data_IF_046050199726
#
_entry.id   IF_046050199726
#
_cell.length_a   1.000
_cell.length_b   1.000
_cell.length_c   1.000
_cell.angle_alpha   90.00
_cell.angle_beta   90.00
_cell.angle_gamma   90.00
#
_symmetry.space_group_name_H-M   'P 1'
#
loop_
_entity.id
_entity.type
_entity.pdbx_description
1 polymer ?
#
# COMPACT_ATOMS: atom_id res chain seq x y z
N UNK A 1 8.49 25.93 17.46
CA UNK A 1 9.35 26.82 17.82
C UNK A 1 10.74 26.13 18.78
N UNK A 2 11.07 24.63 18.43
CA UNK A 2 12.26 24.24 19.13
C UNK A 2 13.45 24.50 18.41
N UNK A 3 14.10 24.77 16.95
CA UNK A 3 15.16 24.50 16.19
C UNK A 3 15.65 25.96 16.49
N UNK A 4 14.91 27.26 16.89
CA UNK A 4 15.93 28.33 17.09
C UNK A 4 16.46 28.50 18.43
N UNK A 5 16.24 27.66 19.12
CA UNK A 5 17.16 27.79 20.67
C UNK A 5 18.09 26.78 20.81
N UNK A 6 18.38 25.84 19.63
CA UNK A 6 19.42 24.71 19.51
C UNK A 6 20.58 25.53 18.73
N UNK A 7 20.20 26.39 18.04
CA UNK A 7 21.32 27.13 17.55
C UNK A 7 22.11 28.12 18.13
N UNK A 8 21.33 28.75 18.58
CA UNK A 8 21.38 29.72 19.86
C UNK A 8 23.06 29.38 20.85
N UNK A 9 22.68 28.11 21.57
CA UNK A 9 23.68 27.62 22.49
C UNK A 9 24.56 26.83 21.62
N UNK A 10 24.65 27.07 20.89
CA UNK A 10 26.15 26.57 19.33
C UNK A 10 27.02 27.21 19.36
N UNK A 11 26.55 28.38 19.06
CA UNK A 11 27.07 29.97 19.07
C UNK A 11 27.84 30.00 19.95
N UNK A 12 27.98 29.97 21.69
CA UNK A 12 28.62 30.28 22.28
C UNK A 12 29.96 29.04 22.90
N UNK A 13 30.02 28.53 22.37
CA UNK A 13 31.30 27.71 22.67
C UNK A 13 32.10 27.47 21.37
N UNK A 14 31.99 27.99 20.29
CA UNK A 14 33.15 27.50 18.83
C UNK A 14 33.66 29.22 18.90
N UNK A 15 35.48 28.76 19.07
CA UNK A 15 36.14 30.14 19.18
C UNK A 15 36.47 30.03 17.79
N UNK A 16 36.24 31.25 17.10
CA UNK A 16 36.63 32.09 15.52
C UNK A 16 37.98 31.80 14.61
N UNK A 17 39.03 31.01 15.11
CA UNK A 17 40.05 31.37 15.22
C UNK A 17 41.13 30.36 14.68
N UNK A 18 40.05 29.55 14.20
CA UNK A 18 40.80 28.27 13.25
C UNK A 18 40.05 27.91 11.67
N UNK A 19 41.02 27.63 10.85
CA UNK A 19 40.59 27.07 9.16
C UNK A 19 39.61 25.93 9.74
N UNK A 20 40.01 24.78 10.62
CA UNK A 20 39.70 23.36 10.54
C UNK A 20 38.30 23.83 11.20
N UNK A 21 37.72 24.79 12.16
CA UNK A 21 36.60 25.14 12.68
C UNK A 21 35.58 25.74 11.52
N UNK A 22 35.98 26.05 10.67
CA UNK A 22 35.44 27.06 9.51
C UNK A 22 35.35 25.51 8.50
N UNK A 23 35.67 24.67 8.05
CA UNK A 23 35.57 23.74 7.88
C UNK A 23 34.03 22.62 8.10
N UNK A 24 34.39 22.33 9.20
CA UNK A 24 33.48 21.25 10.64
C UNK A 24 32.07 22.54 9.88
N UNK A 25 31.96 23.75 10.37
CA UNK A 25 30.73 24.58 9.92
C UNK A 25 29.97 24.62 8.55
N UNK A 26 31.15 24.13 7.39
CA UNK A 26 30.97 23.99 6.16
C UNK A 26 30.01 22.98 5.86
N UNK A 27 30.05 21.65 6.81
CA UNK A 27 29.73 20.42 6.21
C UNK A 27 28.35 20.70 7.09
N UNK A 28 28.45 21.26 8.62
CA UNK A 28 27.41 21.44 9.63
C UNK A 28 26.22 21.74 8.78
N UNK A 29 26.57 23.09 7.83
CA UNK A 29 25.78 23.83 7.47
C UNK A 29 25.15 23.55 5.96
N UNK A 30 25.96 22.66 5.06
CA UNK A 30 25.82 21.53 4.23
C UNK A 30 24.85 20.43 4.39
N UNK A 31 24.71 19.67 5.44
CA UNK A 31 23.82 19.20 5.99
C UNK A 31 22.67 19.16 6.36
N UNK A 32 22.66 20.25 7.49
CA UNK A 32 21.46 21.17 7.30
C UNK A 32 20.69 21.58 6.30
N UNK A 33 21.21 22.26 4.64
CA UNK A 33 21.03 22.56 4.07
C UNK A 33 20.50 21.39 3.03
N UNK A 34 20.56 20.17 3.06
CA UNK A 34 20.41 19.00 2.31
C UNK A 34 19.30 18.63 2.91
N UNK A 35 19.12 18.39 4.62
CA UNK A 35 18.01 18.28 5.15
C UNK A 35 16.69 18.90 4.67
N UNK A 36 16.88 19.97 5.00
CA UNK A 36 16.06 21.12 4.61
C UNK A 36 15.37 21.05 3.29
N UNK A 37 16.34 20.85 2.17
CA UNK A 37 15.97 20.64 0.94
C UNK A 37 15.16 19.19 0.64
N UNK A 38 15.82 18.03 1.40
CA UNK A 38 14.78 16.70 1.37
C UNK A 38 13.58 16.74 2.08
N UNK A 39 13.55 17.59 3.41
CA UNK A 39 12.11 17.71 3.87
C UNK A 39 10.73 18.61 2.67
N UNK A 40 11.78 19.52 2.37
CA UNK A 40 10.92 20.37 1.10
C UNK A 40 10.16 19.02 -0.07
N UNK A 41 11.43 18.37 -0.53
CA UNK A 41 11.13 17.44 -1.84
C UNK A 41 9.92 16.35 -1.09
N UNK A 42 10.29 15.50 -0.25
CA UNK A 42 9.27 14.93 0.33
C UNK A 42 7.81 15.22 0.41
N UNK A 43 7.80 16.43 1.35
CA UNK A 43 6.71 17.29 1.63
C UNK A 43 6.21 18.00 -0.07
N UNK A 44 6.85 18.14 -1.04
CA UNK A 44 5.95 18.71 -2.22
C UNK A 44 5.85 17.30 -3.04
N UNK A 45 6.15 16.03 -2.79
CA UNK A 45 5.73 14.85 -3.35
C UNK A 45 4.48 14.30 -2.83
N UNK A 46 4.71 14.42 -1.55
CA UNK A 46 3.31 13.96 -0.72
C UNK A 46 2.11 15.01 -1.07
N UNK A 47 2.49 16.32 -1.55
CA UNK A 47 1.18 17.37 -1.30
C UNK A 47 0.87 16.69 -3.19
N UNK A 48 1.93 16.63 -3.89
CA UNK A 48 1.19 15.94 -5.46
C UNK A 48 0.52 14.76 -5.25
N UNK A 49 0.95 13.87 -4.55
CA UNK A 49 -0.37 12.20 -4.73
C UNK A 49 -1.19 13.08 -3.64
N UNK A 50 -1.51 13.85 -2.91
CA UNK A 50 -2.76 14.08 -2.30
C UNK A 50 -3.85 14.45 -3.18
N UNK A 51 -3.07 15.67 -4.49
CA UNK A 51 -3.66 16.17 -5.50
C UNK A 51 -3.96 15.31 -6.89
N UNK A 52 -3.79 13.99 -7.07
CA UNK A 52 -3.82 12.89 -7.42
C UNK A 52 -5.15 12.40 -7.48
N UNK A 53 -6.10 12.12 -8.73
CA UNK A 53 -6.89 11.08 -8.83
C UNK A 53 -6.45 9.91 -8.56
N UNK A 54 -7.73 8.92 -8.22
CA UNK A 54 -7.23 7.24 -7.73
C UNK A 54 -6.76 7.05 -9.18
N UNK A 55 -7.47 7.49 -10.61
CA UNK A 55 -6.99 6.75 -11.84
C UNK A 55 -5.99 7.08 -12.27
N UNK A 56 -5.14 8.61 -12.10
CA UNK A 56 -3.83 8.88 -11.93
C UNK A 56 -2.86 8.15 -10.77
N UNK A 57 -3.40 7.86 -10.01
CA UNK A 57 -2.57 7.18 -8.85
C UNK A 57 -2.65 5.65 -9.50
N UNK A 58 -3.34 4.81 -9.80
CA UNK A 58 -3.36 3.56 -10.44
C UNK A 58 -2.54 3.75 -11.98
N UNK A 59 -2.71 4.90 -12.56
CA UNK A 59 -2.10 4.92 -13.97
C UNK A 59 -0.19 4.92 -13.48
N UNK A 60 0.23 5.53 -12.52
CA UNK A 60 1.39 5.76 -11.79
C UNK A 60 1.92 4.29 -11.51
N UNK A 61 1.15 3.54 -10.50
CA UNK A 61 1.28 1.99 -9.84
C UNK A 61 1.83 1.14 -10.80
N UNK A 62 0.94 1.10 -11.85
CA UNK A 62 0.41 -0.01 -12.51
C UNK A 62 1.70 -0.57 -13.53
N UNK A 63 2.70 0.45 -14.14
CA UNK A 63 4.00 0.23 -14.48
C UNK A 63 5.15 0.05 -13.93
N UNK A 64 5.10 0.28 -12.67
CA UNK A 64 6.12 0.06 -11.40
C UNK A 64 5.61 -1.82 -10.67
N UNK A 65 4.23 -1.88 -10.68
CA UNK A 65 4.36 -3.28 -10.56
C UNK A 65 4.53 -4.15 -11.34
N UNK A 66 4.60 -3.98 -12.51
CA UNK A 66 4.94 -4.80 -14.16
C UNK A 66 6.46 -4.62 -13.89
N UNK A 67 6.93 -3.37 -13.33
CA UNK A 67 8.92 -3.39 -13.84
C UNK A 67 8.96 -4.75 -13.01
N UNK A 68 8.56 -4.52 -11.46
CA UNK A 68 8.87 -4.96 -9.86
C UNK A 68 8.76 -6.94 -10.57
N UNK A 69 7.73 -7.13 -10.87
CA UNK A 69 7.05 -8.70 -11.38
C UNK A 69 7.89 -9.17 -12.45
N UNK A 70 8.17 -8.28 -13.56
CA UNK A 70 9.01 -8.97 -14.34
C UNK A 70 9.96 -9.90 -14.60
N UNK A 71 9.89 -11.04 -14.93
CA UNK A 71 10.80 -12.49 -14.90
C UNK A 71 11.01 -12.81 -13.48
N UNK A 72 9.99 -12.64 -12.19
CA UNK A 72 10.45 -12.84 -10.91
C UNK A 72 10.31 -14.45 -11.05
N UNK A 73 10.86 -14.88 -10.12
CA UNK A 73 10.58 -16.54 -10.05
C UNK A 73 10.28 -16.52 -8.50
N UNK A 74 10.28 -15.96 -7.35
CA UNK A 74 10.23 -15.58 -6.08
C UNK A 74 8.81 -15.34 -6.24
N UNK A 75 7.38 -16.02 -5.99
CA UNK A 75 6.29 -15.75 -6.46
C UNK A 75 5.88 -14.92 -4.80
N UNK A 76 5.96 -15.23 -4.17
CA UNK A 76 6.44 -14.97 -2.51
C UNK A 76 6.71 -13.71 -2.24
N UNK A 77 7.79 -13.32 -2.32
CA UNK A 77 8.55 -12.28 -2.65
C UNK A 77 7.68 -10.94 -3.83
N UNK A 78 7.63 -11.24 -4.60
CA UNK A 78 7.20 -10.73 -5.92
C UNK A 78 5.29 -10.23 -5.21
N UNK A 79 4.59 -10.95 -4.72
CA UNK A 79 3.22 -10.61 -4.25
C UNK A 79 3.87 -9.46 -2.99
N UNK A 80 4.72 -9.57 -1.99
CA UNK A 80 5.00 -8.65 -0.77
C UNK A 80 5.18 -7.31 -1.54
N UNK A 81 5.71 -7.43 -2.18
CA UNK A 81 6.57 -6.02 -2.77
C UNK A 81 5.43 -4.80 -3.86
N UNK A 82 4.36 -6.04 -3.96
CA UNK A 82 2.88 -5.71 -4.98
C UNK A 82 2.56 -4.85 -3.77
N UNK A 83 1.77 -5.42 -2.39
CA UNK A 83 1.22 -5.66 -1.22
C UNK A 83 1.71 -4.29 -0.62
N UNK A 84 2.85 -3.75 -0.55
CA UNK A 84 3.93 -2.89 -0.04
C UNK A 84 3.71 -1.57 -1.37
N UNK A 85 3.38 -1.65 -2.35
CA UNK A 85 3.50 -0.48 -3.12
C UNK A 85 1.98 -0.52 -3.12
N UNK A 86 0.73 -1.18 -3.15
CA UNK A 86 -0.56 -0.61 -3.06
C UNK A 86 -0.64 0.19 -1.67
N UNK A 87 0.13 -0.42 -0.76
CA UNK A 87 -0.40 -0.21 0.91
C UNK A 87 0.35 1.56 0.92
N UNK A 88 1.60 1.76 0.32
CA UNK A 88 2.16 2.99 -0.18
C UNK A 88 1.62 4.05 -0.79
N UNK A 89 0.88 3.32 -1.99
CA UNK A 89 0.20 4.53 -3.25
C UNK A 89 -1.23 5.00 -2.45
N UNK A 90 -2.30 4.37 -1.68
CA UNK A 90 -3.44 4.85 -1.10
C UNK A 90 -3.17 5.30 0.41
N UNK A 91 -3.59 5.86 0.89
CA UNK A 91 -3.21 6.03 2.79
C UNK A 91 -4.64 5.92 2.97
N UNK A 92 -6.10 5.59 2.29
CA UNK A 92 -7.37 4.32 2.47
C UNK A 92 -6.94 2.87 2.44
N UNK A 93 -6.04 2.57 2.40
CA UNK A 93 -5.91 1.19 2.23
C UNK A 93 -5.58 0.79 3.69
N UNK A 94 -6.21 0.66 4.66
CA UNK A 94 -6.20 0.12 6.17
C UNK A 94 -5.40 -1.47 5.84
N UNK A 95 -6.00 -1.92 5.03
CA UNK A 95 -5.41 -3.40 4.53
C UNK A 95 -5.30 -3.82 3.51
N UNK A 96 -4.62 -4.51 2.91
CA UNK A 96 -4.41 -5.01 1.64
C UNK A 96 -3.36 -6.30 1.57
N UNK A 97 -3.99 -7.51 0.78
CA UNK A 97 -3.43 -8.61 0.56
C UNK A 97 -3.89 -9.88 -0.46
N UNK A 98 -3.45 -10.73 -0.44
CA UNK A 98 -3.68 -11.49 -1.20
C UNK A 98 -4.31 -13.15 -0.51
N UNK A 99 -5.55 -13.55 -0.91
CA UNK A 99 -5.74 -14.71 -0.42
C UNK A 99 -5.69 -15.85 -1.47
N UNK A 100 -4.83 -16.84 -1.13
CA UNK A 100 -4.77 -17.91 -2.49
C UNK A 100 -5.68 -18.94 -2.33
N UNK A 101 -6.10 -19.69 -3.64
CA UNK A 101 -6.76 -20.85 -3.29
C UNK A 101 -6.06 -21.40 -3.47
N UNK A 102 -6.19 -23.14 -2.44
CA UNK A 102 -5.31 -24.09 -1.74
C UNK A 102 -6.11 -24.85 -0.98
N UNK A 103 -6.33 -26.32 -1.39
CA UNK A 103 -6.97 -27.09 -0.90
C UNK A 103 -8.80 -26.70 -0.75
N UNK A 104 -9.07 -26.63 -1.48
CA UNK A 104 -10.60 -26.31 -1.52
C UNK A 104 -10.76 -24.52 -0.53
N UNK A 105 -9.61 -23.83 -0.08
CA UNK A 105 -9.66 -22.82 0.58
C UNK A 105 -9.06 -21.50 0.39
N UNK A 106 -9.73 -20.79 0.43
CA UNK A 106 -8.74 -19.01 0.69
C UNK A 106 -8.07 -19.47 1.24
N UNK A 107 -6.39 -19.06 1.27
CA UNK A 107 -5.56 -18.77 2.57
C UNK A 107 -4.57 -17.64 2.38
N UNK A 108 -4.58 -17.35 3.53
CA UNK A 108 -3.78 -16.15 3.73
C UNK A 108 -2.02 -16.07 2.91
N UNK A 109 -2.28 -15.07 1.99
CA UNK A 109 -0.61 -15.23 1.49
C UNK A 109 -0.44 -13.47 2.15
N UNK A 110 0.58 -13.20 0.95
CA UNK A 110 1.49 -11.72 1.52
C UNK A 110 0.31 -10.62 1.79
N UNK A 111 0.45 -9.73 2.37
CA UNK A 111 -0.36 -9.05 2.94
C UNK A 111 0.53 -7.43 3.25
N UNK A 112 -0.03 -6.63 3.76
CA UNK A 112 0.39 -5.48 4.76
C UNK A 112 -0.52 -4.69 5.60
N UNK A 113 -1.13 -4.49 6.83
CA UNK A 113 -1.94 -4.51 7.36
C UNK A 113 -2.28 -4.95 9.72
N UNK A 114 -2.92 -5.16 10.31
CA UNK A 114 -3.08 -6.04 11.00
C UNK A 114 -3.44 -7.52 10.77
N UNK A 115 -3.54 -8.30 11.47
CA UNK A 115 -3.46 -9.61 11.73
C UNK A 115 -4.71 -9.92 10.91
N UNK A 116 -4.30 -10.91 10.26
CA UNK A 116 -6.02 -11.67 9.53
C UNK A 116 -6.30 -12.98 9.40
N UNK A 117 -7.24 -13.55 9.15
CA UNK A 117 -8.13 -14.84 9.24
C UNK A 117 -7.03 -15.76 8.06
N UNK A 118 -6.92 -16.95 8.98
CA UNK A 118 -5.64 -17.94 8.13
C UNK A 118 -6.52 -18.61 7.04
N UNK A 119 -7.82 -18.66 6.96
CA UNK A 119 -8.70 -19.59 5.66
C UNK A 119 -10.23 -18.76 5.97
N UNK A 120 -10.64 -18.69 4.32
CA UNK A 120 -11.67 -18.68 4.21
C UNK A 120 -11.90 -19.46 3.23
N UNK A 121 -13.42 -20.42 4.00
CA UNK A 121 -14.38 -21.18 2.76
C UNK A 121 -14.72 -20.15 1.46
N UNK A 122 -14.92 -21.48 0.71
CA UNK A 122 -15.82 -20.66 -0.96
C UNK A 122 -17.41 -20.27 -0.03
N UNK A 123 -17.72 -18.61 -1.09
CA UNK A 123 -18.83 -18.50 -0.68
C UNK A 123 -19.20 -17.92 0.30
N UNK A 124 -17.99 -17.59 1.34
CA UNK A 124 -18.13 -17.45 2.85
C UNK A 124 -17.43 -15.67 2.56
N UNK A 125 -17.59 -15.05 3.59
CA UNK A 125 -17.34 -13.29 3.47
C UNK A 125 -17.32 -12.68 2.21
N UNK A 126 -16.69 -11.78 2.24
CA UNK A 126 -16.29 -10.72 0.88
C UNK A 126 -15.52 -11.77 -0.08
N UNK A 127 -14.30 -11.97 0.68
CA UNK A 127 -13.25 -12.92 -0.09
C UNK A 127 -14.04 -13.82 -1.07
N UNK A 128 -14.66 -14.83 0.09
CA UNK A 128 -15.06 -16.29 -0.12
C UNK A 128 -16.32 -15.90 -1.76
N UNK A 129 -17.01 -14.90 -1.64
CA UNK A 129 -18.21 -14.47 -2.15
C UNK A 129 -17.82 -14.31 -3.51
N UNK A 130 -16.32 -13.18 -3.54
CA UNK A 130 -15.98 -13.29 -4.95
C UNK A 130 -15.36 -14.03 -5.57
N UNK A 131 -14.74 -15.12 -4.98
CA UNK A 131 -14.61 -16.40 -5.42
C UNK A 131 -15.13 -17.07 -5.95
N UNK A 132 -16.38 -17.13 -5.43
CA UNK A 132 -17.48 -18.08 -5.57
C UNK A 132 -18.47 -17.50 -7.07
N UNK A 133 -18.53 -16.31 -7.10
CA UNK A 133 -19.29 -15.42 -7.78
C UNK A 133 -17.95 -15.12 -9.30
N UNK A 134 -16.97 -15.38 -9.00
CA UNK A 134 -16.06 -14.58 -10.25
C UNK A 134 -15.97 -13.20 -10.53
N UNK A 135 -16.23 -12.48 -9.47
CA UNK A 135 -16.78 -11.08 -9.63
C UNK A 135 -16.12 -10.25 -8.75
N UNK A 136 -15.80 -9.31 -9.03
CA UNK A 136 -15.07 -8.01 -8.46
C UNK A 136 -16.38 -7.72 -7.50
N UNK A 137 -16.26 -7.82 -6.48
CA UNK A 137 -17.21 -6.90 -5.10
C UNK A 137 -16.63 -6.16 -4.23
N UNK A 138 -17.94 -4.69 -4.34
CA UNK A 138 -17.40 -3.36 -3.28
C UNK A 138 -18.53 -3.38 -2.58
N UNK A 139 -18.20 -3.29 -1.07
CA UNK A 139 -18.66 -3.17 -0.12
C UNK A 139 -18.50 -1.96 0.78
N UNK A 140 -19.54 -0.65 0.29
CA UNK A 140 -19.33 0.57 1.18
C UNK A 140 -19.40 -0.04 2.48
N UNK A 141 -20.11 -0.74 3.17
CA UNK A 141 -20.07 -1.08 4.58
C UNK A 141 -20.02 -2.83 4.98
N UNK A 142 -19.33 -2.89 5.51
CA UNK A 142 -19.11 -4.28 5.51
C UNK A 142 -20.12 -5.07 6.93
N UNK A 143 -20.76 -4.19 7.92
CA UNK A 143 -21.62 -4.29 8.43
C UNK A 143 -22.62 -4.85 8.03
N UNK A 144 -23.12 -4.09 6.78
CA UNK A 144 -24.37 -3.97 6.27
C UNK A 144 -23.85 -5.71 5.12
N UNK A 145 -22.82 -6.36 4.92
CA UNK A 145 -22.76 -7.82 4.11
C UNK A 145 -23.35 -8.70 4.49
N UNK A 146 -24.18 -9.50 4.06
CA UNK A 146 -24.37 -10.49 4.91
C UNK A 146 -23.67 -11.43 4.67
N UNK A 147 -23.39 -12.20 6.10
CA UNK A 147 -22.65 -13.57 6.01
C UNK A 147 -21.21 -12.89 6.39
N UNK A 148 -20.73 -11.03 6.08
CA UNK A 148 -19.11 -10.57 6.51
C UNK A 148 -18.27 -11.25 7.35
N UNK A 149 -17.40 -11.53 7.19
CA UNK A 149 -16.58 -12.22 8.25
C UNK A 149 -15.43 -11.42 8.95
N UNK A 150 -15.79 -10.72 10.02
CA UNK A 150 -14.75 -9.86 10.52
C UNK A 150 -13.32 -10.17 10.88
N UNK A 151 -12.26 -9.98 10.02
CA UNK A 151 -10.92 -10.46 10.52
C UNK A 151 -10.64 -9.41 11.04
N UNK A 152 -10.63 -7.65 10.92
CA UNK A 152 -10.78 -7.22 11.98
C UNK A 152 -11.94 -5.72 12.13
N UNK A 153 -11.98 -5.74 13.10
CA UNK A 153 -13.26 -5.14 13.69
C UNK A 153 -12.98 -3.62 13.64
N UNK A 154 -11.75 -2.87 12.52
CA UNK A 154 -11.77 -2.07 11.90
C UNK A 154 -11.92 -1.32 10.41
N UNK A 155 -12.08 -2.64 9.84
CA UNK A 155 -12.38 -2.88 8.45
C UNK A 155 -13.76 -1.91 8.76
N UNK A 156 -14.40 -1.38 7.61
CA UNK A 156 -15.84 -0.20 7.62
C UNK A 156 -16.01 -0.47 6.19
N UNK A 157 -15.30 -0.96 5.06
CA UNK A 157 -15.58 -0.84 3.50
C UNK A 157 -14.21 -1.71 3.01
N UNK A 158 -14.98 -2.54 1.93
CA UNK A 158 -14.06 -3.38 1.44
C UNK A 158 -14.28 -3.53 0.30
N UNK A 159 -12.80 -4.16 -0.72
CA UNK A 159 -13.27 -4.35 -2.28
C UNK A 159 -12.25 -5.79 -2.26
N UNK A 160 -12.80 -6.63 -3.00
CA UNK A 160 -12.16 -7.77 -3.39
C UNK A 160 -12.10 -8.11 -4.72
N UNK A 161 -10.91 -8.68 -5.42
CA UNK A 161 -10.86 -8.74 -6.80
C UNK A 161 -10.49 -9.91 -7.40
N UNK A 162 -11.11 -10.50 -8.19
CA UNK A 162 -10.46 -12.26 -8.33
C UNK A 162 -9.26 -12.07 -9.34
N UNK A 163 -8.04 -13.34 -9.25
CA UNK A 163 -7.40 -13.50 -9.64
C UNK A 163 -7.47 -14.40 -10.69
N UNK A 164 -7.37 -15.19 -11.94
CA UNK A 164 -7.74 -15.90 -12.72
C UNK A 164 -6.42 -16.36 -13.21
N UNK A 165 -6.57 -17.66 -13.20
CA UNK A 165 -5.68 -18.35 -14.67
C UNK A 165 -6.62 -19.11 -15.51
N UNK A 166 -6.63 -18.75 -16.95
CA UNK A 166 -7.44 -19.03 -17.94
C UNK A 166 -9.05 -18.53 -17.19
N UNK A 167 -9.73 -19.92 -17.09
CA UNK A 167 -11.39 -19.43 -16.50
C UNK A 167 -11.39 -19.80 -14.80
N UNK A 168 -10.53 -20.02 -13.81
CA UNK A 168 -10.28 -20.68 -12.89
C UNK A 168 -9.70 -19.85 -11.75
N UNK A 169 -10.32 -19.04 -10.84
CA UNK A 169 -10.16 -18.37 -9.66
C UNK A 169 -8.70 -18.89 -8.88
N UNK A 170 -7.27 -18.58 -9.10
CA UNK A 170 -6.53 -19.06 -8.60
C UNK A 170 -6.22 -18.10 -7.55
N UNK A 171 -6.56 -16.83 -6.76
CA UNK A 171 -6.43 -16.20 -5.83
C UNK A 171 -7.03 -15.24 -5.61
N UNK A 172 -7.35 -14.26 -4.39
CA UNK A 172 -7.91 -12.74 -4.71
C UNK A 172 -7.10 -11.76 -4.30
N UNK A 173 -6.94 -10.85 -4.69
CA UNK A 173 -6.51 -9.71 -4.08
C UNK A 173 -7.76 -8.40 -2.93
N UNK A 174 -7.65 -8.82 -1.91
CA UNK A 174 -8.22 -8.32 -0.47
C UNK A 174 -7.94 -6.86 -0.04
N UNK A 175 -8.76 -6.19 0.06
CA UNK A 175 -8.44 -4.80 0.26
C UNK A 175 -9.44 -3.85 1.14
N UNK A 176 -9.16 -3.53 2.46
CA UNK A 176 -10.13 -2.95 3.51
C UNK A 176 -9.57 -1.32 4.05
N UNK A 177 -10.32 -0.87 3.92
CA UNK A 177 -10.72 0.83 4.43
C UNK A 177 -10.87 0.64 6.03
N UNK A 178 -10.59 2.11 6.59
CA UNK A 178 -11.12 2.28 8.22
C UNK A 178 -12.66 3.10 7.95
N UNK A 179 -13.00 3.12 6.86
CA UNK A 179 -13.84 4.75 5.98
C UNK A 179 -15.04 3.80 5.75
N UNK A 180 -15.86 4.40 5.30
CA UNK A 180 -16.88 3.89 4.78
C UNK A 180 -16.72 4.27 3.10
N UNK A 181 -17.65 3.47 2.25
CA UNK A 181 -17.56 4.05 1.03
C UNK A 181 -16.26 4.61 0.24
N UNK A 182 -15.30 3.85 0.72
CA UNK A 182 -13.82 4.34 0.51
C UNK A 182 -13.43 3.96 -1.11
N UNK A 183 -14.07 2.89 -1.70
CA UNK A 183 -13.46 2.08 -2.97
C UNK A 183 -14.93 2.42 -3.94
N UNK A 184 -14.56 2.44 -4.87
CA UNK A 184 -15.07 3.21 -6.42
C UNK A 184 -15.00 2.41 -7.65
N UNK A 185 -15.27 2.32 -8.70
CA UNK A 185 -15.31 1.74 -10.12
C UNK A 185 -13.83 1.87 -10.89
N UNK A 186 -13.22 3.36 -9.94
CA UNK A 186 -12.03 3.78 -10.93
C UNK A 186 -10.99 2.77 -10.07
N UNK A 187 -11.46 2.02 -8.37
CA UNK A 187 -10.30 0.96 -7.67
C UNK A 187 -10.49 -0.09 -8.58
N UNK A 188 -11.88 -0.28 -8.72
CA UNK A 188 -12.22 -2.09 -9.02
C UNK A 188 -11.45 -2.16 -10.81
N UNK A 189 -11.27 -1.19 -11.59
CA UNK A 189 -10.42 -0.96 -12.42
C UNK A 189 -9.19 -1.18 -12.38
N UNK A 190 -8.57 -0.21 -11.77
CA UNK A 190 -7.33 -0.61 -11.54
C UNK A 190 -6.09 -1.72 -10.51
N UNK A 191 -7.46 -2.07 -9.75
CA UNK A 191 -7.13 -3.72 -9.02
C UNK A 191 -7.26 -4.96 -10.33
N UNK A 192 -8.18 -4.55 -10.89
CA UNK A 192 -8.55 -5.60 -12.24
C UNK A 192 -7.67 -5.62 -12.85
N UNK A 193 -6.86 -4.69 -13.65
CA UNK A 193 -5.53 -4.47 -14.08
C UNK A 193 -4.35 -5.13 -13.51
N UNK A 194 -4.01 -4.72 -12.19
CA UNK A 194 -2.90 -5.52 -11.24
C UNK A 194 -3.36 -6.89 -11.25
N UNK A 195 -4.50 -7.57 -11.08
CA UNK A 195 -5.09 -9.21 -11.02
C UNK A 195 -4.34 -9.61 -12.59
N UNK A 196 -5.07 -8.90 -13.36
CA UNK A 196 -4.18 -9.96 -14.68
C UNK A 196 -2.80 -9.66 -14.75
N UNK A 197 -2.14 -8.75 -14.27
CA UNK A 197 -0.33 -8.54 -13.74
C UNK A 197 0.10 -10.00 -13.20
N UNK A 198 0.02 -9.89 -12.22
CA UNK A 198 0.22 -10.94 -11.15
C UNK A 198 -0.69 -12.47 -11.40
N UNK A 199 -1.39 -12.43 -12.40
CA UNK A 199 -1.94 -13.95 -12.45
C UNK A 199 -0.82 -14.70 -13.59
N UNK A 200 0.57 -14.56 -14.34
CA UNK A 200 1.43 -15.05 -14.36
C UNK A 200 2.05 -16.10 -13.40
N UNK A 201 2.14 -15.33 -12.18
CA UNK A 201 3.06 -15.80 -11.08
C UNK A 201 1.74 -17.21 -10.58
N UNK A 202 1.00 -17.56 -10.30
CA UNK A 202 0.08 -18.57 -10.11
C UNK A 202 0.11 -19.52 -10.94
#
# INVERSE_FOLDING_TARGET
MCLHSYCAHLFIYIDRKTAEKARIWRYILFGLANQQNMINFVSRNELERMKMTKTEQYAQLIPQIKALIEKQTNVVGALCNVTALLKEAFDYYFWVGFYIVKDQSLQLGPFQGSVACYTIAKGKGVCGTSWDSQKTIIVDDVEQFEGHIACSSLSRSEIVVPIFKGNEVVAVIDVDSKDLASFDEHDAKGLETIAQLVAPLF
#
